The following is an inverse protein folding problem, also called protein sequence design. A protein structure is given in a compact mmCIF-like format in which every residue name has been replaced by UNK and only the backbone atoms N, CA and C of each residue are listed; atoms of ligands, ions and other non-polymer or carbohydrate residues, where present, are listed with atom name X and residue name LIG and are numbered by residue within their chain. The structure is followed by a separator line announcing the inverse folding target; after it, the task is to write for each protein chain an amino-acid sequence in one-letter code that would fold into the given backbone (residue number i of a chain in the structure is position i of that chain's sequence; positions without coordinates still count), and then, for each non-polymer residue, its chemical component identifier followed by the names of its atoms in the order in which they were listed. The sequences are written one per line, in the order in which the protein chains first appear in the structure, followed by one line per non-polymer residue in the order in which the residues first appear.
data_IF_722144680903
#
_entry.id   IF_722144680903
#
_cell.length_a   1.000
_cell.length_b   1.000
_cell.length_c   1.000
_cell.angle_alpha   90.00
_cell.angle_beta   90.00
_cell.angle_gamma   90.00
#
_symmetry.space_group_name_H-M   'P 1'
#
loop_
_entity.id
_entity.type
_entity.pdbx_description
1 polymer ?
#
# COMPACT_ATOMS: atom_id res chain seq x y z
N UNK A 1 -35.35 -48.22 -1.13
CA UNK A 1 -35.89 -46.85 -1.89
C UNK A 1 -36.11 -45.78 -0.31
N UNK A 2 -37.14 -46.12 -0.06
CA UNK A 2 -37.48 -45.12 0.96
C UNK A 2 -37.02 -44.47 2.32
N UNK A 3 -36.20 -45.17 2.66
CA UNK A 3 -35.15 -45.07 3.68
C UNK A 3 -34.09 -44.09 3.26
N UNK A 4 -33.35 -44.41 2.24
CA UNK A 4 -32.39 -43.42 1.79
C UNK A 4 -32.86 -42.11 1.59
N UNK A 5 -34.30 -42.17 0.47
CA UNK A 5 -34.29 -40.99 0.46
C UNK A 5 -35.27 -39.91 1.61
N UNK A 6 -35.19 -40.66 2.53
CA UNK A 6 -35.56 -39.72 3.82
C UNK A 6 -34.38 -39.44 4.79
N UNK A 7 -33.00 -39.90 4.46
CA UNK A 7 -32.56 -39.84 4.98
C UNK A 7 -31.28 -38.83 4.48
N UNK A 8 -31.18 -38.53 3.18
CA UNK A 8 -30.33 -37.26 2.57
C UNK A 8 -31.32 -36.31 2.47
N UNK A 9 -33.06 -36.42 2.58
CA UNK A 9 -33.13 -35.54 3.13
C UNK A 9 -33.07 -34.68 4.81
N UNK A 10 -32.47 -35.66 4.84
CA UNK A 10 -32.64 -34.97 6.05
C UNK A 10 -30.72 -34.65 6.63
N UNK A 11 -30.49 -35.02 6.20
CA UNK A 11 -28.94 -34.44 5.68
C UNK A 11 -28.92 -33.37 5.19
N UNK A 12 -29.62 -32.86 3.77
CA UNK A 12 -29.41 -31.59 3.22
C UNK A 12 -30.26 -30.66 4.33
N UNK A 13 -31.33 -31.36 4.91
CA UNK A 13 -31.35 -29.98 6.03
C UNK A 13 -30.26 -30.14 6.89
N UNK A 14 -30.00 -30.59 7.56
CA UNK A 14 -29.31 -30.14 8.40
C UNK A 14 -28.07 -29.67 8.21
N UNK A 15 -27.64 -29.70 7.02
CA UNK A 15 -26.16 -29.07 6.03
C UNK A 15 -26.79 -27.61 5.85
N UNK A 16 -27.96 -27.62 4.93
CA UNK A 16 -28.72 -26.47 5.03
C UNK A 16 -28.65 -25.15 6.52
N UNK A 17 -29.05 -25.86 7.78
CA UNK A 17 -29.24 -25.07 9.13
C UNK A 17 -27.64 -24.99 9.64
N UNK A 18 -26.50 -25.38 9.59
CA UNK A 18 -25.32 -25.49 9.59
C UNK A 18 -24.45 -24.05 8.63
N UNK A 19 -24.88 -24.40 7.62
CA UNK A 19 -24.47 -23.06 6.60
C UNK A 19 -24.98 -21.97 6.82
N UNK A 20 -26.80 -22.17 6.98
CA UNK A 20 -27.40 -20.53 7.81
C UNK A 20 -27.14 -20.27 8.84
N UNK A 21 -26.73 -20.97 10.32
CA UNK A 21 -26.07 -20.74 10.97
C UNK A 21 -24.49 -20.09 11.29
N UNK A 22 -24.00 -20.57 10.32
CA UNK A 22 -22.58 -19.86 10.07
C UNK A 22 -22.66 -18.64 9.13
N UNK A 23 -23.21 -18.54 8.08
CA UNK A 23 -23.93 -17.02 7.91
C UNK A 23 -24.42 -15.79 8.38
N UNK A 24 -24.97 -16.08 9.71
CA UNK A 24 -25.81 -15.51 10.62
C UNK A 24 -24.46 -15.04 11.37
N UNK A 25 -23.61 -16.40 11.91
CA UNK A 25 -22.38 -16.31 12.48
C UNK A 25 -21.45 -14.84 12.05
N UNK A 26 -21.50 -14.90 10.95
CA UNK A 26 -20.34 -13.90 10.22
C UNK A 26 -20.80 -12.59 10.05
N UNK A 27 -22.23 -12.49 10.00
CA UNK A 27 -23.23 -10.68 9.90
C UNK A 27 -23.37 -10.27 11.17
N UNK A 28 -23.36 -11.43 12.54
CA UNK A 28 -23.25 -10.98 13.20
C UNK A 28 -22.09 -10.52 14.24
N UNK A 29 -20.56 -11.21 13.87
CA UNK A 29 -19.42 -10.52 14.14
C UNK A 29 -19.37 -9.22 13.26
N UNK A 30 -19.87 -9.26 11.98
CA UNK A 30 -19.34 -7.83 11.53
C UNK A 30 -20.40 -6.42 11.66
N UNK A 31 -21.11 -7.06 12.26
CA UNK A 31 -22.27 -6.21 13.21
C UNK A 31 -21.17 -5.38 14.47
N UNK A 32 -20.79 -6.94 15.50
CA UNK A 32 -20.20 -6.18 16.28
C UNK A 32 -19.14 -5.35 15.99
N UNK A 33 -17.97 -5.70 15.03
CA UNK A 33 -17.04 -5.38 14.59
C UNK A 33 -16.82 -3.80 14.21
N UNK A 34 -18.30 -3.32 13.44
CA UNK A 34 -18.94 -1.98 12.81
C UNK A 34 -19.37 -1.45 14.12
N UNK A 35 -19.80 -2.00 15.64
CA UNK A 35 -19.92 -1.18 16.46
C UNK A 35 -18.89 -0.92 17.44
N UNK A 36 -17.76 -1.42 17.29
CA UNK A 36 -16.93 -1.69 18.20
C UNK A 36 -16.07 -0.20 17.47
N UNK A 37 -16.02 0.30 15.96
CA UNK A 37 -15.38 0.97 15.14
C UNK A 37 -17.09 1.98 15.42
N UNK A 38 -17.30 1.97 15.53
CA UNK A 38 -18.67 3.37 15.63
C UNK A 38 -18.04 4.03 17.35
N UNK A 39 -17.75 3.47 18.07
CA UNK A 39 -17.43 3.70 19.54
C UNK A 39 -16.08 3.96 19.54
N UNK A 40 -15.42 3.72 19.11
CA UNK A 40 -13.73 3.94 19.44
C UNK A 40 -13.13 5.03 17.85
N UNK A 41 -13.96 4.89 16.77
CA UNK A 41 -13.17 6.06 16.03
C UNK A 41 -14.42 6.88 15.13
N UNK A 42 -15.36 7.01 15.47
CA UNK A 42 -16.42 7.84 15.22
C UNK A 42 -16.49 9.22 15.82
N UNK A 43 -15.67 10.50 14.84
CA UNK A 43 -16.14 11.77 15.60
C UNK A 43 -16.73 12.46 15.61
N UNK A 44 -18.18 11.62 14.89
CA UNK A 44 -19.78 12.39 14.26
C UNK A 44 -20.83 11.55 15.26
N UNK A 45 -21.95 12.07 15.12
CA UNK A 45 -22.55 11.53 15.80
C UNK A 45 -23.33 11.00 14.84
N UNK A 46 -24.89 10.19 15.20
CA UNK A 46 -25.53 9.59 14.09
C UNK A 46 -24.84 8.70 12.89
N UNK A 47 -25.26 8.63 11.87
CA UNK A 47 -25.69 8.25 10.42
C UNK A 47 -24.37 8.12 9.93
N UNK A 48 -23.74 9.37 10.07
CA UNK A 48 -22.34 9.69 9.32
C UNK A 48 -21.73 9.05 10.08
N UNK A 49 -21.44 8.86 11.45
CA UNK A 49 -20.66 7.88 12.37
C UNK A 49 -20.66 6.68 12.07
N UNK A 50 -22.07 6.13 11.70
CA UNK A 50 -22.00 4.85 11.37
C UNK A 50 -21.44 4.52 9.89
N UNK A 51 -21.74 5.19 8.97
CA UNK A 51 -21.40 5.02 7.94
C UNK A 51 -19.36 5.17 7.58
N UNK A 52 -18.68 6.17 8.60
CA UNK A 52 -17.40 6.32 8.64
C UNK A 52 -17.04 4.51 9.51
N UNK A 53 -17.57 4.12 10.44
CA UNK A 53 -17.35 2.84 11.25
C UNK A 53 -17.37 1.66 10.01
N UNK A 54 -18.43 2.17 9.27
CA UNK A 54 -18.64 0.25 8.35
C UNK A 54 -17.37 0.71 6.97
N UNK A 55 -17.06 2.00 6.74
CA UNK A 55 -16.04 2.12 5.94
C UNK A 55 -14.56 1.82 6.19
N UNK A 56 -14.38 2.03 7.69
CA UNK A 56 -13.18 1.34 8.74
C UNK A 56 -12.98 0.09 8.55
N UNK A 57 -14.28 -0.48 9.03
CA UNK A 57 -14.37 -2.12 9.42
C UNK A 57 -13.78 -2.63 8.13
N UNK A 58 -14.44 -2.05 6.65
CA UNK A 58 -14.63 -2.59 5.17
C UNK A 58 -13.04 -2.54 4.88
N UNK A 59 -12.00 -1.43 5.31
CA UNK A 59 -10.73 -0.97 4.92
C UNK A 59 -10.05 -1.61 5.61
N UNK A 60 -10.25 -2.28 6.59
CA UNK A 60 -9.27 -2.64 7.99
C UNK A 60 -9.63 -4.50 7.25
N UNK A 61 -10.59 -4.82 6.49
CA UNK A 61 -10.78 -6.36 6.76
C UNK A 61 -9.83 -6.57 4.98
N UNK A 62 -10.62 -5.71 4.47
CA UNK A 62 -9.85 -5.52 2.96
C UNK A 62 -8.16 -5.48 2.66
N UNK A 63 -7.74 -4.72 3.86
CA UNK A 63 -6.20 -4.78 4.14
C UNK A 63 -5.38 -6.18 4.67
N UNK A 64 -6.18 -6.49 5.74
CA UNK A 64 -5.69 -7.99 6.59
C UNK A 64 -6.19 -8.75 5.23
N UNK A 65 -7.13 -9.16 4.33
CA UNK A 65 -7.30 -10.25 3.49
C UNK A 65 -6.00 -9.64 1.85
N UNK A 66 -5.93 -8.48 1.80
CA UNK A 66 -4.56 -8.08 0.77
C UNK A 66 -3.15 -8.63 1.39
N UNK A 67 -2.87 -8.33 2.51
CA UNK A 67 -1.98 -9.07 3.28
C UNK A 67 -1.54 -10.47 2.94
N UNK A 68 -2.69 -11.12 3.36
CA UNK A 68 -3.33 -12.66 3.14
C UNK A 68 -2.93 -13.12 1.78
N UNK A 69 -2.91 -12.09 0.63
CA UNK A 69 -2.90 -12.50 -0.67
C UNK A 69 -4.21 -12.82 -1.28
N UNK A 70 -5.03 -12.08 -1.13
CA UNK A 70 -6.68 -12.06 -1.33
C UNK A 70 -6.84 -10.86 -1.77
N UNK A 71 -6.99 -10.60 -3.21
CA UNK A 71 -7.51 -9.68 -3.72
C UNK A 71 -9.01 -9.10 -3.44
N UNK A 72 -10.16 -8.68 -2.67
CA UNK A 72 -11.06 -8.79 -2.56
C UNK A 72 -11.95 -7.11 -3.39
N UNK A 73 -11.35 -6.53 -4.35
CA UNK A 73 -11.64 -5.19 -5.02
C UNK A 73 -12.88 -4.40 -3.95
N UNK A 74 -12.83 -4.56 -2.84
CA UNK A 74 -13.74 -3.90 -2.04
C UNK A 74 -13.69 -2.02 -1.81
N UNK A 75 -12.52 -1.45 -2.45
CA UNK A 75 -12.41 0.16 -2.58
C UNK A 75 -13.26 0.68 -2.95
N UNK A 76 -14.35 1.68 -1.80
CA UNK A 76 -14.77 2.76 -2.05
C UNK A 76 -14.78 3.88 -2.51
N UNK A 77 -14.07 4.15 -3.71
CA UNK A 77 -13.93 5.13 -4.47
C UNK A 77 -15.24 5.96 -4.93
N UNK A 78 -15.55 6.39 -4.31
CA UNK A 78 -16.16 7.63 -4.19
C UNK A 78 -15.38 9.16 -4.69
N UNK A 79 -14.98 9.20 -6.36
CA UNK A 79 -14.96 10.44 -6.96
C UNK A 79 -15.05 10.25 -8.47
N UNK A 80 -16.07 10.72 -8.90
CA UNK A 80 -15.78 11.22 -10.64
C UNK A 80 -14.67 10.68 -11.48
N UNK A 81 -15.45 9.95 -12.50
CA UNK A 81 -14.52 10.17 -13.91
C UNK A 81 -14.26 11.02 -14.29
N UNK A 82 -13.02 11.01 -14.99
CA UNK A 82 -12.17 11.23 -16.13
C UNK A 82 -11.45 10.58 -16.92
N UNK A 83 -11.94 10.22 -17.96
CA UNK A 83 -11.42 8.84 -18.79
C UNK A 83 -9.93 8.93 -18.83
N UNK A 84 -9.44 8.51 -18.44
CA UNK A 84 -8.49 7.41 -18.34
C UNK A 84 -8.20 6.08 -17.85
N UNK A 85 -7.15 5.16 -18.57
CA UNK A 85 -7.15 3.68 -18.16
C UNK A 85 -6.15 3.54 -17.14
N UNK A 86 -6.31 4.72 -15.90
CA UNK A 86 -5.68 4.70 -14.59
C UNK A 86 -5.95 3.66 -13.40
N UNK A 87 -5.30 2.91 -12.96
CA UNK A 87 -5.21 2.60 -11.64
C UNK A 87 -4.76 3.43 -10.61
N UNK A 88 -5.71 3.07 -9.50
CA UNK A 88 -4.56 4.18 -8.12
C UNK A 88 -3.81 3.30 -7.61
N UNK A 89 -3.94 2.13 -7.40
CA UNK A 89 -3.71 1.04 -7.01
C UNK A 89 -2.15 -0.04 -7.29
N UNK A 90 -1.23 -0.26 -6.84
CA UNK A 90 0.01 -0.69 -6.87
C UNK A 90 -0.69 -2.29 -7.87
N UNK A 91 -0.11 -1.84 -8.80
CA UNK A 91 -0.13 -3.13 -9.97
C UNK A 91 1.11 -3.64 -10.38
N UNK A 92 1.58 -5.05 -9.22
CA UNK A 92 2.94 -5.43 -9.50
C UNK A 92 3.46 -5.59 -10.80
N UNK A 93 5.16 -5.52 -11.70
CA UNK A 93 5.18 -5.68 -12.56
C UNK A 93 4.78 -3.85 -13.31
N UNK A 94 4.72 -3.17 -12.97
CA UNK A 94 4.74 -1.46 -13.41
C UNK A 94 6.10 -0.90 -13.37
N UNK A 95 6.74 -0.57 -14.40
CA UNK A 95 7.85 0.52 -14.66
C UNK A 95 7.87 1.39 -15.75
N UNK A 96 8.72 2.33 -15.34
CA UNK A 96 9.21 3.44 -16.50
C UNK A 96 9.40 2.99 -17.30
N UNK A 97 9.40 4.12 -18.99
CA UNK A 97 9.97 3.59 -20.24
C UNK A 97 11.38 3.20 -19.85
N UNK A 98 12.28 3.77 -19.40
CA UNK A 98 13.47 3.68 -19.28
C UNK A 98 14.16 3.77 -18.23
N UNK A 99 15.26 3.41 -17.49
CA UNK A 99 15.56 3.29 -16.25
C UNK A 99 16.59 4.63 -15.30
N UNK A 100 14.89 6.01 -16.06
CA UNK A 100 15.26 7.30 -15.02
C UNK A 100 13.92 7.96 -14.54
N UNK A 101 13.66 8.46 -14.22
CA UNK A 101 12.82 9.27 -14.00
C UNK A 101 12.86 10.80 -13.17
N UNK A 102 12.44 11.52 -13.33
CA UNK A 102 12.60 13.28 -13.37
C UNK A 102 11.28 12.91 -11.73
N UNK A 103 12.51 13.69 -10.10
CA UNK A 103 11.95 14.09 -9.22
C UNK A 103 11.96 15.24 -8.33
N UNK A 104 10.97 15.22 -7.61
CA UNK A 104 10.77 16.61 -7.29
C UNK A 104 10.34 16.58 -5.76
N UNK A 105 11.18 17.24 -4.80
CA UNK A 105 10.93 16.90 -3.67
C UNK A 105 10.07 17.80 -2.48
N UNK A 106 8.91 17.24 -2.27
CA UNK A 106 7.94 18.18 -1.77
C UNK A 106 7.29 18.49 -0.41
N UNK A 107 8.91 18.25 0.99
CA UNK A 107 8.57 18.45 1.55
C UNK A 107 9.49 19.32 2.36
N UNK A 108 9.01 20.52 3.87
CA UNK A 108 9.82 21.23 4.55
C UNK A 108 10.28 20.63 5.60
N UNK A 109 10.35 19.44 5.59
CA UNK A 109 10.78 18.88 6.66
C UNK A 109 12.44 18.61 6.50
N UNK A 110 13.71 19.46 6.78
CA UNK A 110 14.71 18.77 6.41
C UNK A 110 14.92 17.56 6.86
N UNK A 111 14.81 16.73 8.18
CA UNK A 111 15.02 15.31 8.23
C UNK A 111 14.43 14.34 6.70
N UNK A 112 13.65 14.63 6.56
CA UNK A 112 12.95 14.02 4.84
C UNK A 112 13.74 14.47 4.07
N UNK A 113 13.75 15.97 3.88
CA UNK A 113 14.62 16.15 2.65
C UNK A 113 15.69 15.60 2.44
N UNK A 114 16.90 15.78 3.76
CA UNK A 114 18.00 14.80 3.78
C UNK A 114 17.70 13.38 3.78
N UNK A 115 16.94 12.72 3.99
CA UNK A 115 16.64 11.50 3.58
C UNK A 115 16.45 10.71 2.36
N UNK A 116 15.66 12.19 2.01
CA UNK A 116 15.16 11.44 0.04
C UNK A 116 16.15 11.92 -0.93
N UNK A 117 16.99 12.88 0.01
CA UNK A 117 18.36 12.77 -1.08
C UNK A 117 19.17 12.07 -1.01
N UNK A 118 19.43 11.74 0.29
CA UNK A 118 20.73 10.47 0.29
C UNK A 118 20.07 9.44 -0.63
N UNK A 119 18.70 9.00 -0.34
CA UNK A 119 18.14 7.75 -0.89
C UNK A 119 18.14 7.64 -2.32
N UNK A 120 18.34 9.32 -3.04
CA UNK A 120 17.84 9.01 -3.85
C UNK A 120 19.58 9.52 -4.85
N UNK A 121 20.23 9.62 -4.33
CA UNK A 121 21.83 9.67 -4.08
C UNK A 121 22.66 7.73 -4.45
N UNK A 122 22.01 7.29 -3.36
CA UNK A 122 22.17 5.82 -3.19
C UNK A 122 21.62 4.70 -4.61
N UNK A 123 20.57 5.21 -4.79
CA UNK A 123 20.25 4.61 -5.66
C UNK A 123 20.77 4.94 -7.42
N UNK A 124 21.00 6.27 -7.18
CA UNK A 124 21.96 6.72 -8.42
C UNK A 124 22.94 6.34 -8.56
N UNK A 125 23.68 6.15 -7.47
CA UNK A 125 25.32 5.35 -7.41
C UNK A 125 25.28 4.15 -7.81
N UNK A 126 24.40 3.23 -7.72
CA UNK A 126 24.36 2.07 -8.09
C UNK A 126 24.31 2.02 -9.36
N UNK A 127 23.90 2.96 -10.33
CA UNK A 127 24.04 2.91 -11.52
C UNK A 127 22.92 2.15 -12.48
N UNK A 128 21.98 1.83 -11.69
CA UNK A 128 20.92 0.91 -12.25
C UNK A 128 19.79 1.76 -12.71
N UNK A 129 19.58 2.42 -11.80
CA UNK A 129 18.49 3.40 -11.90
C UNK A 129 18.88 4.84 -12.20
N UNK A 130 18.47 6.10 -12.53
CA UNK A 130 18.61 7.27 -12.18
C UNK A 130 17.18 8.39 -11.87
N UNK A 131 17.31 8.80 -10.60
CA UNK A 131 16.48 9.85 -10.58
C UNK A 131 17.54 11.32 -10.58
N UNK A 132 16.40 12.01 -11.67
CA UNK A 132 17.03 13.33 -11.97
C UNK A 132 16.11 14.19 -11.10
N UNK A 133 16.54 14.94 -9.70
CA UNK A 133 16.01 15.84 -8.89
C UNK A 133 15.78 17.27 -10.31
N UNK A 134 14.23 17.42 -10.17
CA UNK A 134 13.82 18.88 -10.72
C UNK A 134 13.60 19.73 -9.80
N UNK A 135 12.83 21.25 -10.34
CA UNK A 135 12.25 22.23 -8.92
C UNK A 135 10.83 22.72 -9.71
N UNK A 136 10.44 22.11 -10.59
CA UNK A 136 9.00 22.01 -11.18
C UNK A 136 8.23 20.81 -10.72
N UNK A 137 6.94 21.18 -10.23
CA UNK A 137 6.95 19.78 -9.62
C UNK A 137 5.55 19.36 -10.42
N UNK A 138 5.52 20.82 -11.18
CA UNK A 138 4.41 19.60 -12.26
C UNK A 138 4.74 19.12 -13.88
N UNK A 139 6.12 18.86 -13.75
CA UNK A 139 7.10 18.09 -14.57
C UNK A 139 7.45 17.36 -13.88
N UNK A 140 7.30 16.84 -13.03
CA UNK A 140 7.94 15.72 -12.19
C UNK A 140 7.52 13.99 -12.04
N UNK A 141 7.96 13.08 -12.60
CA UNK A 141 7.41 11.98 -12.69
C UNK A 141 7.09 11.34 -11.61
N UNK A 142 7.88 11.59 -10.33
CA UNK A 142 7.94 11.45 -8.96
C UNK A 142 7.48 12.33 -8.21
N UNK A 143 7.06 12.65 -7.51
CA UNK A 143 6.70 13.40 -5.87
C UNK A 143 6.93 12.59 -4.90
N UNK A 144 7.84 13.14 -4.09
CA UNK A 144 8.36 12.75 -2.98
C UNK A 144 8.04 13.73 -2.04
N UNK A 145 7.15 13.37 -1.18
CA UNK A 145 6.26 14.25 -0.34
C UNK A 145 5.81 13.63 0.93
N UNK A 146 5.96 13.78 2.26
CA UNK A 146 5.37 13.51 3.46
C UNK A 146 3.62 13.50 3.81
N UNK A 147 3.51 12.23 4.96
CA UNK A 147 2.35 12.41 5.57
C UNK A 147 2.17 12.34 6.90
N UNK A 148 1.39 12.83 8.02
CA UNK A 148 0.91 12.30 9.41
C UNK A 148 0.21 12.04 9.67
N UNK A 149 -0.31 10.48 9.50
CA UNK A 149 -1.39 9.62 9.44
C UNK A 149 -1.08 8.57 10.44
N UNK A 150 -1.48 8.33 11.12
CA UNK A 150 -1.81 7.17 12.29
C UNK A 150 -2.56 6.10 11.66
N UNK A 151 -3.73 6.26 11.41
CA UNK A 151 -4.57 5.06 10.24
C UNK A 151 -3.75 4.29 9.56
N UNK A 152 -2.91 4.81 8.75
CA UNK A 152 -1.86 4.27 7.68
C UNK A 152 -0.77 3.68 8.13
N UNK A 153 -0.84 2.33 8.70
CA UNK A 153 0.33 1.54 9.22
C UNK A 153 1.45 1.44 8.76
N UNK A 154 1.84 2.40 7.60
CA UNK A 154 3.16 1.97 7.13
C UNK A 154 4.26 3.43 7.44
N UNK A 155 5.43 3.48 7.53
CA UNK A 155 6.56 4.35 7.95
C UNK A 155 6.99 5.48 6.82
N UNK A 156 6.14 3.98 5.18
CA UNK A 156 6.04 5.36 4.12
C UNK A 156 5.15 4.71 3.70
N UNK A 157 5.30 4.87 2.08
CA UNK A 157 4.22 4.76 0.98
C UNK A 157 4.79 5.11 -0.21
N UNK A 158 4.84 4.27 -1.41
CA UNK A 158 4.42 4.90 -2.30
C UNK A 158 3.01 4.28 -3.92
N UNK A 159 2.53 5.16 -4.26
CA UNK A 159 1.42 5.23 -4.88
C UNK A 159 1.74 5.70 -6.48
N UNK A 160 1.21 4.64 -7.17
CA UNK A 160 1.76 4.98 -8.74
C UNK A 160 0.23 4.74 -9.14
N UNK A 161 0.13 6.01 -10.31
CA UNK A 161 -0.71 6.22 -11.45
C UNK A 161 -0.17 4.95 -12.58
N UNK A 162 -0.57 3.71 -12.80
CA UNK A 162 -0.01 3.39 -14.18
C UNK A 162 -1.11 3.21 -15.43
N UNK A 163 -0.46 3.14 -16.19
CA UNK A 163 -1.57 2.60 -17.85
C UNK A 163 -1.60 1.31 -17.76
N UNK A 164 -2.89 0.91 -17.57
CA UNK A 164 -3.26 -0.50 -17.56
C UNK A 164 -2.76 -1.28 -18.63
N UNK A 165 -3.02 -0.69 -19.97
CA UNK A 165 -2.27 -1.24 -21.29
C UNK A 165 -1.05 -1.63 -21.29
N UNK A 166 0.03 -0.52 -20.97
CA UNK A 166 1.60 -0.70 -21.35
C UNK A 166 2.33 -1.26 -20.08
N UNK A 167 1.54 -1.10 -18.98
CA UNK A 167 2.30 -1.29 -17.49
C UNK A 167 3.35 -0.57 -17.09
N UNK A 168 3.10 0.60 -17.76
CA UNK A 168 4.01 2.10 -17.35
C UNK A 168 3.84 2.86 -16.44
N UNK A 169 4.10 3.45 -15.41
CA UNK A 169 4.20 4.56 -14.41
C UNK A 169 3.73 6.02 -15.53
N UNK A 170 2.53 6.75 -15.29
CA UNK A 170 2.57 8.08 -15.46
C UNK A 170 2.93 9.05 -14.43
N UNK A 171 2.57 8.50 -13.14
CA UNK A 171 3.28 9.07 -11.97
C UNK A 171 3.13 8.40 -10.62
N UNK A 172 4.47 8.67 -9.79
CA UNK A 172 3.98 7.77 -8.29
C UNK A 172 4.53 9.21 -7.54
N UNK A 173 3.56 9.15 -6.28
CA UNK A 173 3.21 9.88 -5.20
C UNK A 173 4.06 8.84 -4.13
N UNK A 174 5.45 9.66 -3.54
CA UNK A 174 6.55 8.70 -2.54
C UNK A 174 5.61 9.46 -1.14
N UNK A 175 5.48 8.66 0.02
CA UNK A 175 5.41 9.81 1.12
C UNK A 175 5.94 9.18 1.96
N UNK A 176 6.47 9.65 3.13
CA UNK A 176 7.35 9.31 4.04
C UNK A 176 6.28 9.95 5.47
N UNK A 177 5.81 8.95 6.68
CA UNK A 177 4.95 9.10 7.16
C UNK A 177 5.84 9.78 8.80
N UNK A 178 5.59 10.74 9.19
CA UNK A 178 6.13 11.42 10.46
C UNK A 178 5.36 11.27 11.54
N UNK A 179 4.37 10.48 11.48
CA UNK A 179 3.87 9.81 13.06
C UNK A 179 4.63 9.23 13.35
N UNK A 180 5.62 8.08 12.31
CA UNK A 180 6.34 6.88 13.21
C UNK A 180 7.53 7.61 13.04
N UNK A 181 8.38 8.41 11.51
CA UNK A 181 9.47 8.35 11.62
C UNK A 181 9.90 9.05 12.41
N UNK A 182 9.38 10.47 12.82
CA UNK A 182 9.86 11.94 13.62
C UNK A 182 9.01 11.62 15.44
N UNK A 183 8.34 10.01 15.64
CA UNK A 183 7.98 10.12 16.72
C UNK A 183 9.23 8.99 17.23
N UNK A 184 9.22 9.99 18.62
CA UNK A 184 10.46 9.61 19.29
C UNK A 184 10.29 8.18 20.24
N UNK A 185 8.57 7.83 20.33
CA UNK A 185 8.50 6.34 20.57
C UNK A 185 8.46 5.50 20.06
N UNK A 186 8.86 5.58 18.41
CA UNK A 186 9.36 4.73 17.61
C UNK A 186 10.82 4.34 17.34
N UNK A 187 11.51 5.29 17.78
CA UNK A 187 13.12 5.38 17.94
C UNK A 187 13.62 5.16 16.45
N UNK A 188 13.02 5.46 15.92
CA UNK A 188 13.59 5.78 14.17
C UNK A 188 14.72 6.41 14.16
N UNK A 189 16.11 5.53 13.71
CA UNK A 189 17.64 6.81 13.64
C UNK A 189 17.44 7.28 12.24
N UNK A 190 17.96 8.42 11.71
CA UNK A 190 18.18 9.07 10.40
C UNK A 190 18.54 8.07 9.34
N UNK A 191 19.45 6.97 9.55
CA UNK A 191 19.42 5.92 8.93
C UNK A 191 18.06 5.28 8.53
N UNK A 192 16.99 4.90 9.09
CA UNK A 192 16.54 3.66 9.42
C UNK A 192 15.16 4.64 8.05
N UNK A 193 15.41 6.27 8.56
CA UNK A 193 14.65 7.01 7.55
C UNK A 193 14.82 7.23 6.55
N UNK A 194 16.61 7.21 6.23
CA UNK A 194 16.88 6.95 4.66
C UNK A 194 16.66 5.90 4.18
N UNK A 195 16.50 4.91 4.92
CA UNK A 195 16.25 3.43 4.31
C UNK A 195 14.75 3.17 4.18
N UNK A 196 14.06 3.24 4.83
CA UNK A 196 12.27 3.59 4.75
C UNK A 196 12.45 4.70 3.15
N UNK A 197 12.78 5.69 2.88
CA UNK A 197 12.88 6.42 1.45
C UNK A 197 13.70 5.75 0.24
N UNK A 198 14.27 5.22 0.65
CA UNK A 198 15.39 3.77 -0.84
C UNK A 198 13.90 3.08 -0.82
N UNK A 199 13.10 2.51 0.42
CA UNK A 199 12.09 1.67 0.11
C UNK A 199 11.22 1.59 -0.88
N UNK A 200 10.44 3.05 -0.73
CA UNK A 200 10.14 3.61 -1.34
C UNK A 200 9.84 3.54 -2.97
N UNK A 201 11.36 4.33 -2.85
CA UNK A 201 12.15 4.79 -4.14
C UNK A 201 12.42 4.09 -5.10
N UNK A 202 12.36 2.81 -3.76
CA UNK A 202 12.60 1.28 -4.70
C UNK A 202 11.09 0.67 -5.55
N UNK A 203 9.81 0.84 -4.55
CA UNK A 203 8.99 0.75 -5.20
C UNK A 203 8.14 1.72 -6.58
N UNK A 204 8.86 3.19 -6.52
CA UNK A 204 8.60 3.99 -7.39
C UNK A 204 9.53 3.61 -8.52
N UNK A 205 10.53 3.20 -8.57
CA UNK A 205 11.71 2.54 -9.46
C UNK A 205 10.77 0.89 -10.67
N UNK A 206 9.75 0.15 -9.43
CA UNK A 206 9.06 -0.92 -10.18
C UNK A 206 9.14 -2.25 -9.49
N UNK A 207 9.89 -2.13 -8.12
CA UNK A 207 10.48 -3.13 -7.12
C UNK A 207 8.92 -3.54 -6.53
N UNK A 208 8.97 -4.97 -6.82
CA UNK A 208 8.09 -5.60 -5.82
C UNK A 208 8.82 -5.64 -3.89
N UNK A 209 8.52 -6.16 -2.89
CA UNK A 209 8.99 -6.59 -1.80
C UNK A 209 9.76 -7.60 -1.94
N UNK A 210 10.90 -7.58 -1.50
CA UNK A 210 11.74 -9.03 -1.36
C UNK A 210 12.26 -9.20 0.22
N UNK A 211 11.54 -10.17 0.71
CA UNK A 211 12.08 -10.95 2.34
C UNK A 211 13.04 -11.23 2.66
N UNK A 212 14.52 -11.18 1.87
CA UNK A 212 15.76 -11.63 1.89
C UNK A 212 16.49 -10.27 2.60
N UNK A 213 17.47 -9.86 2.70
CA UNK A 213 17.91 -8.57 3.05
C UNK A 213 18.35 -8.25 2.02
N UNK A 214 17.20 -7.24 2.02
CA UNK A 214 16.94 -6.43 0.82
C UNK A 214 16.23 -4.83 1.23
N UNK A 215 16.67 -3.71 0.62
CA UNK A 215 15.81 -2.29 1.01
C UNK A 215 14.48 -2.58 0.78
N UNK A 216 13.95 -3.19 -0.16
CA UNK A 216 12.64 -3.67 -0.58
C UNK A 216 12.39 -4.87 0.59
N UNK A 217 12.64 -5.05 1.93
CA UNK A 217 11.79 -6.02 2.62
C UNK A 217 10.55 -5.41 3.32
N UNK A 218 9.69 -6.27 3.49
CA UNK A 218 8.18 -5.65 4.07
C UNK A 218 8.84 -5.10 5.36
N UNK A 219 9.39 -5.99 6.14
CA UNK A 219 9.88 -6.22 7.49
C UNK A 219 10.93 -5.09 7.85
N UNK A 220 10.15 -3.20 7.43
CA UNK A 220 10.86 -2.49 7.21
C UNK A 220 12.27 -1.84 7.23
N UNK A 221 12.52 -0.74 7.75
CA UNK A 221 13.89 -0.09 7.17
C UNK A 221 15.24 -0.54 7.84
N UNK A 222 15.52 -1.68 7.78
CA UNK A 222 16.81 -2.40 8.80
C UNK A 222 18.17 -2.24 7.29
N UNK A 223 17.75 -2.68 6.59
CA UNK A 223 18.84 -2.67 4.97
C UNK A 223 18.43 -1.70 4.21
N UNK A 224 19.90 -1.13 3.90
CA UNK A 224 20.04 -0.30 2.76
C UNK A 224 20.07 -0.91 1.58
N UNK A 225 20.46 -0.31 0.11
CA UNK A 225 20.20 -1.02 -1.31
C UNK A 225 21.12 -1.89 -1.38
N UNK A 226 20.67 -3.23 -1.63
CA UNK A 226 21.75 -4.73 -1.68
C UNK A 226 21.42 -4.96 -2.85
N UNK A 227 22.95 -5.81 -3.47
CA UNK A 227 22.88 -6.40 -4.79
C UNK A 227 22.21 -7.12 -5.62
N UNK A 228 20.83 -7.55 -4.58
CA UNK A 228 19.78 -8.24 -5.01
C UNK A 228 18.59 -7.23 -5.77
N UNK A 229 18.66 -5.87 -5.05
CA UNK A 229 17.83 -5.25 -5.61
C UNK A 229 18.62 -4.30 -6.82
N UNK A 230 19.53 -3.70 -6.50
CA UNK A 230 20.88 -3.65 -7.66
C UNK A 230 20.36 -4.49 -9.40
N UNK A 231 20.11 -5.85 -8.68
CA UNK A 231 20.15 -6.84 -9.95
C UNK A 231 18.75 -7.06 -10.56
N UNK A 232 17.71 -6.76 -9.73
CA UNK A 232 16.00 -6.78 -9.87
C UNK A 232 15.51 -5.45 -10.75
N UNK A 233 16.44 -4.38 -10.24
CA UNK A 233 16.11 -3.43 -11.71
C UNK A 233 16.75 -3.47 -12.43
N UNK A 234 18.04 -4.06 -13.27
CA UNK A 234 18.49 -4.66 -14.22
C UNK A 234 17.96 -5.08 -14.68
N UNK A 235 17.56 -6.65 -14.37
CA UNK A 235 16.47 -7.48 -15.16
C UNK A 235 14.95 -6.67 -15.09
N UNK A 236 14.40 -5.83 -14.41
CA UNK A 236 12.81 -4.70 -14.88
C UNK A 236 13.57 -4.24 -15.97
N UNK A 237 14.83 -3.40 -15.79
CA UNK A 237 15.08 -2.52 -17.42
C UNK A 237 15.70 -3.13 -18.92
N UNK A 238 15.97 -4.20 -18.66
CA UNK A 238 16.65 -5.31 -19.79
C UNK A 238 15.35 -5.43 -20.88
N UNK A 239 14.29 -5.78 -20.08
CA UNK A 239 13.14 -6.13 -21.22
C UNK A 239 12.63 -5.18 -21.92
#
# INVERSE_FOLDING_TARGET
MGLIFKSIRFLMRLIGRVVWGLAWSFVLSFIVIVGIFYFTTSTKPGTEGLTQAVQTAVGRVDQFLNHQGISTGLHSSEETQTDQLTDEHATTGARWEQPSATIYIDTNNETFRSAYQEAIDSWNQTGAFTFQIINDKDKADIVATEMNDGNVSAAGEAESQTNLLTKRFTHVTVRLNSYYLLDSRYAYSHERIVNTAAHELGHAIGLDHNEEESVMQSAGSFYSIQPTDIQAVKDLYQS
#
